data_IF_372777021451
#
_entry.id   IF_372777021451
#
_cell.length_a   1.000
_cell.length_b   1.000
_cell.length_c   1.000
_cell.angle_alpha   90.00
_cell.angle_beta   90.00
_cell.angle_gamma   90.00
#
_symmetry.space_group_name_H-M   'P 1'
#
loop_
_entity.id
_entity.type
_entity.pdbx_description
1 polymer ?
#
# COMPACT_ATOMS: atom_id res chain seq x y z
N UNK A 1 -3.04 -14.23 -22.62
CA UNK A 1 -4.08 -15.24 -22.92
C UNK A 1 -3.74 -16.58 -21.70
N UNK A 2 -4.80 -16.70 -20.96
CA UNK A 2 -4.64 -18.20 -20.58
C UNK A 2 -4.90 -18.91 -21.57
N UNK A 3 -4.45 -20.45 -21.48
CA UNK A 3 -4.09 -21.31 -21.96
C UNK A 3 -4.43 -22.51 -21.42
N UNK A 4 -5.32 -23.59 -21.96
CA UNK A 4 -5.87 -24.96 -21.17
C UNK A 4 -5.80 -25.95 -21.95
N UNK A 5 -4.86 -26.72 -21.56
CA UNK A 5 -4.81 -28.58 -22.33
C UNK A 5 -5.08 -28.93 -21.28
N UNK A 6 -5.89 -29.93 -21.98
CA UNK A 6 -6.43 -31.63 -22.04
C UNK A 6 -5.56 -31.98 -21.66
N UNK A 7 -4.79 -32.87 -20.43
CA UNK A 7 -4.12 -34.16 -20.57
C UNK A 7 -4.65 -35.34 -21.49
N UNK A 8 -3.58 -36.30 -22.50
CA UNK A 8 -4.07 -37.39 -23.43
C UNK A 8 -4.65 -38.41 -22.13
N UNK A 9 -5.16 -38.34 -20.95
CA UNK A 9 -5.35 -39.74 -20.68
C UNK A 9 -7.42 -39.23 -20.59
N UNK A 10 -7.03 -37.73 -20.53
CA UNK A 10 -8.75 -36.87 -20.78
C UNK A 10 -9.64 -36.70 -19.10
N UNK A 11 -8.05 -37.34 -18.01
CA UNK A 11 -8.62 -37.16 -16.84
C UNK A 11 -8.21 -35.79 -16.19
N UNK A 12 -7.58 -34.84 -16.56
CA UNK A 12 -6.70 -33.87 -16.07
C UNK A 12 -6.56 -32.75 -16.76
N UNK A 13 -7.40 -31.51 -16.44
CA UNK A 13 -7.28 -30.17 -17.28
C UNK A 13 -6.46 -29.30 -16.66
N UNK A 14 -5.03 -28.95 -17.25
CA UNK A 14 -4.24 -27.90 -17.09
C UNK A 14 -4.80 -26.57 -17.42
N UNK A 15 -4.31 -25.53 -16.30
CA UNK A 15 -4.68 -24.21 -17.04
C UNK A 15 -3.63 -23.53 -16.71
N UNK A 16 -2.91 -22.79 -17.54
CA UNK A 16 -1.56 -21.85 -17.37
C UNK A 16 -2.14 -20.05 -17.56
N UNK A 17 -2.27 -19.96 -16.67
CA UNK A 17 -2.47 -18.72 -16.31
C UNK A 17 -1.48 -17.78 -15.88
N UNK A 18 -1.23 -16.33 -16.56
CA UNK A 18 0.22 -15.12 -16.63
C UNK A 18 -0.44 -14.80 -14.90
N UNK A 19 0.73 -14.90 -14.10
CA UNK A 19 0.29 -13.91 -13.18
C UNK A 19 1.23 -13.29 -12.49
N UNK A 20 0.91 -12.29 -11.66
CA UNK A 20 2.58 -11.93 -11.10
C UNK A 20 2.12 -12.36 -9.39
N UNK A 21 3.33 -12.26 -8.73
CA UNK A 21 3.69 -12.79 -7.00
C UNK A 21 3.74 -11.47 -6.59
N UNK A 22 3.05 -10.95 -5.42
CA UNK A 22 3.62 -9.64 -4.91
C UNK A 22 3.82 -9.86 -3.66
N UNK A 23 5.13 -9.32 -2.19
CA UNK A 23 4.92 -9.92 -1.42
C UNK A 23 3.59 -8.93 -0.41
N UNK A 24 2.62 -9.31 0.49
CA UNK A 24 1.76 -8.64 1.27
C UNK A 24 1.83 -8.94 2.68
N UNK A 25 2.57 -8.16 3.95
CA UNK A 25 2.21 -8.63 5.09
C UNK A 25 2.31 -9.91 5.41
N UNK A 26 2.35 -11.57 4.85
CA UNK A 26 2.17 -12.58 5.04
C UNK A 26 0.78 -12.98 5.10
N UNK A 27 0.11 -12.41 3.88
CA UNK A 27 -1.82 -12.55 3.78
C UNK A 27 -1.29 -13.08 2.30
N UNK A 28 -1.76 -14.35 1.82
CA UNK A 28 -2.18 -14.60 0.39
C UNK A 28 -3.14 -13.89 0.02
N UNK A 29 -3.16 -12.88 -0.96
CA UNK A 29 -4.31 -12.46 -1.71
C UNK A 29 -4.28 -12.75 -2.94
N UNK A 30 -5.54 -13.04 -3.76
CA UNK A 30 -5.45 -13.13 -5.50
C UNK A 30 -6.47 -11.52 -5.56
N UNK A 31 -6.07 -10.50 -6.29
CA UNK A 31 -6.38 -9.51 -6.80
C UNK A 31 -6.29 -10.04 -8.73
N UNK A 32 -7.81 -9.49 -8.71
CA UNK A 32 -8.05 -9.58 -10.00
C UNK A 32 -7.69 -8.56 -11.57
N UNK A 33 -6.99 -8.61 -12.76
CA UNK A 33 -7.10 -7.62 -13.38
C UNK A 33 -7.57 -6.66 -13.63
N UNK A 34 -6.91 -5.26 -13.77
CA UNK A 34 -7.92 -3.89 -13.86
C UNK A 34 -9.30 -3.67 -13.10
N UNK A 35 -8.90 -4.30 -12.09
CA UNK A 35 -10.23 -4.24 -11.21
C UNK A 35 -11.38 -4.56 -11.34
N UNK A 36 -11.76 -4.99 -12.11
CA UNK A 36 -13.03 -6.58 -12.30
C UNK A 36 -13.52 -6.80 -10.82
N UNK A 37 -14.62 -6.80 -10.55
CA UNK A 37 -14.85 -7.46 -9.59
C UNK A 37 -14.12 -9.03 -9.50
N UNK A 38 -13.58 -9.35 -8.67
CA UNK A 38 -13.82 -11.00 -8.62
C UNK A 38 -15.37 -11.28 -8.15
N UNK A 39 -15.05 -12.35 -8.75
CA UNK A 39 -16.74 -13.24 -9.05
C UNK A 39 -17.55 -13.00 -7.01
N UNK A 40 -16.13 -13.18 -6.25
CA UNK A 40 -16.93 -12.58 -4.86
C UNK A 40 -16.65 -10.99 -4.01
N UNK A 41 -17.45 -9.98 -3.96
CA UNK A 41 -17.29 -9.11 -3.84
C UNK A 41 -15.68 -8.95 -2.56
N UNK A 42 -14.79 -8.18 -2.68
CA UNK A 42 -13.96 -8.44 -1.66
C UNK A 42 -14.19 -8.31 -0.45
N UNK A 43 -14.63 -9.19 0.39
CA UNK A 43 -14.47 -8.89 2.11
C UNK A 43 -14.16 -7.22 2.45
N UNK A 44 -14.40 -6.33 3.08
CA UNK A 44 -13.57 -5.42 3.77
C UNK A 44 -12.60 -5.79 4.27
N UNK A 45 -11.60 -5.08 4.26
CA UNK A 45 -10.28 -5.20 4.71
C UNK A 45 -9.42 -4.64 5.66
N UNK A 46 -10.03 -4.51 7.04
CA UNK A 46 -9.40 -3.90 8.17
C UNK A 46 -7.66 -4.14 8.34
N UNK A 47 -6.90 -3.08 7.90
CA UNK A 47 -5.45 -2.99 7.37
C UNK A 47 -5.01 -2.87 8.92
N UNK A 48 -4.58 -3.21 10.05
CA UNK A 48 -4.43 -2.88 11.03
C UNK A 48 -2.98 -1.92 11.68
N UNK A 49 -2.20 -2.42 10.07
CA UNK A 49 -0.86 -2.03 10.21
C UNK A 49 -1.18 -0.69 9.77
N UNK A 50 -1.64 0.28 8.55
CA UNK A 50 -1.84 0.82 8.43
C UNK A 50 -2.83 1.82 9.48
N UNK A 51 -3.82 1.33 10.16
CA UNK A 51 -4.42 2.11 10.60
C UNK A 51 -3.34 2.27 12.06
N UNK A 52 -2.75 1.56 12.45
CA UNK A 52 -1.66 1.98 13.40
C UNK A 52 -1.05 3.04 13.20
N UNK A 53 -0.69 3.38 11.80
CA UNK A 53 0.45 4.19 11.05
C UNK A 53 -0.32 5.83 10.80
N UNK A 54 -1.80 5.69 10.67
CA UNK A 54 -2.42 7.05 10.76
C UNK A 54 -2.33 7.23 12.50
N UNK A 55 -2.92 6.20 13.43
CA UNK A 55 -3.39 6.27 14.37
C UNK A 55 -1.76 7.58 15.27
N UNK A 56 -0.81 6.82 15.15
CA UNK A 56 0.65 7.49 15.21
C UNK A 56 1.45 8.51 14.64
N UNK A 57 0.59 9.02 13.44
CA UNK A 57 0.54 9.88 12.48
C UNK A 57 -0.11 11.08 12.84
N UNK A 58 -1.35 10.69 13.85
CA UNK A 58 -2.13 11.78 14.58
C UNK A 58 -1.71 12.15 15.63
N UNK A 59 -1.07 11.03 16.78
CA UNK A 59 -0.82 10.97 18.13
C UNK A 59 0.65 11.99 18.14
N UNK A 60 1.58 11.94 17.22
CA UNK A 60 2.61 12.55 16.81
C UNK A 60 2.94 13.70 16.78
N UNK A 61 1.73 14.21 15.68
CA UNK A 61 1.07 15.57 15.45
C UNK A 61 0.98 16.31 16.47
N UNK A 62 0.36 15.72 17.07
CA UNK A 62 -0.60 16.37 18.69
C UNK A 62 0.82 16.39 19.70
N UNK A 63 1.51 15.91 19.56
CA UNK A 63 2.36 15.82 20.46
C UNK A 63 3.67 16.94 20.26
N UNK A 64 3.61 17.54 18.89
CA UNK A 64 4.49 18.83 18.32
C UNK A 64 3.45 19.86 18.38
N UNK A 65 2.44 19.82 17.83
CA UNK A 65 1.20 20.86 18.01
C UNK A 65 1.56 21.35 19.72
N UNK A 66 1.43 20.48 20.63
CA UNK A 66 1.04 20.75 22.21
C UNK A 66 2.24 21.44 22.63
N UNK A 67 4.16 21.73 22.01
CA UNK A 67 5.12 21.76 22.45
C UNK A 67 5.45 20.36 23.49
N UNK A 68 5.05 19.68 23.37
CA UNK A 68 5.67 18.16 24.31
C UNK A 68 7.03 18.27 24.00
N UNK A 69 7.08 18.31 22.41
CA UNK A 69 8.31 17.96 21.77
C UNK A 69 8.72 19.35 20.90
N UNK A 70 9.80 19.99 21.12
CA UNK A 70 9.91 21.30 20.14
C UNK A 70 10.02 20.79 18.77
N UNK A 71 11.13 19.62 18.23
CA UNK A 71 11.06 19.25 17.26
C UNK A 71 10.99 17.78 16.90
N UNK A 72 10.90 17.25 15.86
CA UNK A 72 10.55 15.91 15.39
C UNK A 72 12.04 15.13 15.47
N UNK A 73 13.17 15.56 15.76
CA UNK A 73 14.14 14.86 16.47
C UNK A 73 14.41 14.44 17.50
N UNK A 74 13.67 15.52 18.67
CA UNK A 74 13.33 15.04 19.82
C UNK A 74 12.39 14.38 20.29
N UNK A 75 11.28 14.43 19.35
CA UNK A 75 10.27 13.14 19.79
C UNK A 75 10.50 11.83 18.43
N UNK A 76 11.81 11.75 17.71
CA UNK A 76 12.04 10.70 17.27
C UNK A 76 12.98 9.82 18.31
N UNK A 77 13.87 10.67 18.64
CA UNK A 77 14.94 10.40 19.99
C UNK A 77 14.08 9.41 21.01
N UNK A 78 13.01 10.04 21.79
CA UNK A 78 12.35 9.72 22.64
C UNK A 78 11.60 8.50 22.47
N UNK A 79 10.63 8.52 20.80
CA UNK A 79 10.05 7.06 20.77
C UNK A 79 10.80 5.91 20.60
N UNK A 80 12.34 6.19 20.06
CA UNK A 80 13.87 5.27 19.89
C UNK A 80 13.18 4.80 18.17
N UNK A 81 12.78 5.82 17.48
CA UNK A 81 12.55 5.81 15.98
C UNK A 81 13.44 6.36 15.05
N UNK A 82 13.52 5.96 13.90
CA UNK A 82 14.66 7.03 12.88
C UNK A 82 13.59 8.34 12.83
N UNK A 83 14.91 9.29 12.36
CA UNK A 83 13.81 10.64 12.37
C UNK A 83 13.42 10.60 10.80
N UNK A 84 13.88 10.00 9.83
CA UNK A 84 13.03 10.02 8.67
C UNK A 84 11.95 9.06 8.50
N UNK A 85 12.17 8.19 9.13
CA UNK A 85 10.64 6.99 9.22
C UNK A 85 9.58 7.99 10.05
N UNK A 86 9.81 8.32 10.99
CA UNK A 86 8.50 9.27 11.83
C UNK A 86 8.77 10.51 11.20
N UNK A 87 9.30 11.26 10.12
CA UNK A 87 8.88 12.33 9.42
C UNK A 87 7.96 11.29 8.17
N UNK A 88 7.98 10.36 7.34
CA UNK A 88 7.42 9.46 6.73
C UNK A 88 5.91 9.43 7.12
N UNK A 89 5.75 8.87 8.19
CA UNK A 89 4.74 8.95 9.17
C UNK A 89 4.08 9.70 9.16
N UNK A 90 4.61 10.86 9.77
CA UNK A 90 3.48 12.65 10.13
C UNK A 90 3.19 12.45 8.85
N UNK A 91 3.79 12.62 7.66
CA UNK A 91 3.14 12.81 6.01
C UNK A 91 1.82 12.20 6.32
N UNK A 92 1.52 11.19 6.44
CA UNK A 92 0.03 10.50 6.80
C UNK A 92 -0.94 11.25 7.57
N UNK A 93 -0.66 12.54 8.25
CA UNK A 93 -1.24 13.59 8.15
C UNK A 93 -1.94 14.38 7.50
N UNK A 94 -1.16 14.36 6.23
CA UNK A 94 -1.90 15.32 5.14
C UNK A 94 -2.40 14.43 3.49
N UNK A 95 -3.11 13.59 4.15
CA UNK A 95 -4.02 12.32 3.58
C UNK A 95 -5.54 12.95 3.53
N UNK A 96 -6.11 13.13 2.15
CA UNK A 96 -7.14 13.36 2.04
C UNK A 96 -8.36 12.20 3.11
N UNK A 97 -9.48 13.23 3.85
CA UNK A 97 -10.36 12.46 4.45
C UNK A 97 -11.11 11.16 4.03
N UNK A 98 -11.32 11.47 2.63
CA UNK A 98 -12.17 10.23 2.13
C UNK A 98 -10.79 8.57 1.79
N UNK A 99 -9.54 9.11 1.98
CA UNK A 99 -8.74 7.94 2.05
C UNK A 99 -8.60 7.49 3.82
N UNK A 100 -8.88 8.66 4.81
CA UNK A 100 -8.27 7.94 5.57
C UNK A 100 -9.59 7.03 6.07
N UNK A 101 -10.98 7.43 5.82
CA UNK A 101 -12.21 7.37 5.87
C UNK A 101 -12.17 5.86 5.28
N UNK A 102 -12.02 5.31 3.97
CA UNK A 102 -11.30 4.05 2.97
C UNK A 102 -11.03 2.97 4.19
N UNK A 103 -9.19 3.48 4.37
CA UNK A 103 -8.65 3.31 5.31
C UNK A 103 -9.12 2.01 6.90
N UNK A 104 -9.61 3.58 7.57
CA UNK A 104 -10.63 2.98 8.70
C UNK A 104 -11.83 2.07 8.55
N UNK A 105 -12.69 2.12 7.68
CA UNK A 105 -13.55 1.24 6.90
C UNK A 105 -13.29 -0.30 6.51
N UNK A 106 -12.13 -0.11 6.21
CA UNK A 106 -11.47 -1.43 5.03
C UNK A 106 -11.86 -1.33 3.76
N UNK A 107 -12.15 -0.25 3.38
CA UNK A 107 -12.58 0.37 1.89
C UNK A 107 -12.02 0.65 1.13
N UNK A 108 -10.68 0.46 1.34
CA UNK A 108 -8.81 0.75 0.43
C UNK A 108 -8.77 -0.21 -0.50
N UNK A 109 -8.47 0.20 -1.57
CA UNK A 109 -8.09 -0.57 -2.94
C UNK A 109 -7.23 -1.66 -2.41
N UNK A 110 -7.37 -2.69 -2.54
CA UNK A 110 -6.50 -4.08 -2.41
C UNK A 110 -5.21 -4.04 -2.93
N UNK A 111 -4.40 -2.68 -3.69
CA UNK A 111 -3.58 -2.86 -4.15
C UNK A 111 -2.75 -1.97 -3.63
N UNK A 112 -3.68 -0.93 -2.45
CA UNK A 112 -2.77 0.15 -1.43
C UNK A 112 -2.35 -0.64 0.00
N UNK A 113 -0.57 -0.59 0.10
CA UNK A 113 -0.04 -0.93 1.07
C UNK A 113 0.65 0.21 1.83
N UNK A 114 0.60 -0.23 3.03
CA UNK A 114 1.84 0.98 3.92
C UNK A 114 2.49 1.52 3.14
N UNK A 115 3.72 1.19 2.62
CA UNK A 115 4.76 1.24 2.26
C UNK A 115 4.66 2.68 0.69
N UNK A 116 3.36 2.36 0.15
CA UNK A 116 3.00 3.52 -0.87
C UNK A 116 2.63 4.95 -0.23
N UNK A 117 1.80 4.67 0.79
CA UNK A 117 1.82 6.06 1.57
C UNK A 117 2.93 6.57 2.38
N UNK A 118 3.84 5.58 2.63
CA UNK A 118 4.84 5.94 3.53
C UNK A 118 6.10 6.32 2.44
N UNK A 119 5.87 6.40 1.19
CA UNK A 119 6.44 6.69 -0.12
C UNK A 119 5.59 8.41 -0.79
N UNK A 120 6.82 9.13 -1.15
CA UNK A 120 6.10 10.42 -1.86
C UNK A 120 4.78 10.44 -2.52
N UNK A 121 3.69 10.85 -2.19
CA UNK A 121 2.25 11.54 -2.44
C UNK A 121 2.28 12.63 -2.78
N UNK A 122 0.76 13.02 -3.83
CA UNK A 122 0.62 14.08 -4.24
C UNK A 122 -0.37 15.13 -2.96
N UNK A 123 0.39 16.38 -2.88
CA UNK A 123 -0.32 17.01 -1.57
C UNK A 123 -1.59 17.32 -1.90
N UNK A 124 -2.00 17.41 -3.45
CA UNK A 124 -3.54 17.98 -3.96
C UNK A 124 -4.42 16.52 -3.71
N UNK A 125 -5.45 16.65 -2.69
CA UNK A 125 -6.47 15.59 -2.70
C UNK A 125 -7.11 14.88 -3.62
N UNK A 126 -7.53 15.62 -4.64
CA UNK A 126 -8.04 15.10 -5.92
C UNK A 126 -6.97 14.24 -7.07
N UNK A 127 -5.53 14.48 -6.51
CA UNK A 127 -4.36 14.07 -7.44
C UNK A 127 -4.15 12.50 -5.91
N UNK A 128 -4.56 12.49 -4.93
CA UNK A 128 -4.15 11.84 -3.83
C UNK A 128 -5.05 10.51 -3.94
N UNK A 129 -6.81 10.72 -4.49
CA UNK A 129 -7.32 9.88 -4.93
C UNK A 129 -7.00 9.11 -5.87
N UNK A 130 -7.10 9.20 -7.28
CA UNK A 130 -6.42 9.69 -8.32
C UNK A 130 -4.96 7.97 -8.02
N UNK A 131 -3.63 8.96 -7.03
CA UNK A 131 -2.96 8.07 -6.88
C UNK A 131 -3.34 6.38 -5.96
N UNK A 132 -4.01 6.56 -4.93
CA UNK A 132 -4.85 5.58 -4.18
C UNK A 132 -5.20 4.39 -5.01
N UNK A 133 -5.86 4.90 -5.92
CA UNK A 133 -6.68 3.65 -6.63
C UNK A 133 -5.59 3.34 -8.29
N UNK A 134 -4.47 4.41 -8.41
CA UNK A 134 -3.77 4.09 -9.42
C UNK A 134 -2.47 3.10 -8.74
N UNK A 135 -2.18 3.00 -8.02
CA UNK A 135 -0.86 2.41 -6.99
C UNK A 135 -0.73 1.30 -7.67
N UNK A 136 0.25 1.00 -8.58
CA UNK A 136 0.49 -0.23 -8.86
C UNK A 136 1.92 -0.75 -8.37
N UNK A 137 1.39 -1.32 -7.13
CA UNK A 137 2.61 -1.74 -6.54
C UNK A 137 3.88 -1.82 -7.08
N UNK A 138 4.58 -1.23 -6.37
CA UNK A 138 5.98 -0.82 -7.08
C UNK A 138 6.48 -0.89 -8.51
N UNK A 139 6.69 -0.31 -9.37
CA UNK A 139 7.55 0.00 -10.18
C UNK A 139 8.55 -1.08 -9.57
N UNK A 140 8.95 -1.98 -10.66
CA UNK A 140 10.23 -2.43 -10.78
C UNK A 140 11.50 -1.71 -11.09
N UNK A 141 12.74 -1.63 -9.85
CA UNK A 141 14.14 -1.06 -10.47
C UNK A 141 14.45 -1.91 -11.74
N UNK A 142 14.38 -1.37 -12.59
CA UNK A 142 14.95 -1.76 -14.44
C UNK A 142 16.22 -1.67 -14.29
N UNK A 143 17.46 -1.47 -13.47
CA UNK A 143 18.84 -1.64 -14.08
C UNK A 143 18.92 -2.16 -15.48
N UNK A 144 18.59 -1.21 -16.74
CA UNK A 144 18.99 -1.57 -17.86
C UNK A 144 20.13 -1.38 -17.85
N UNK A 145 21.08 -2.45 -17.76
CA UNK A 145 23.04 -2.55 -17.93
C UNK A 145 22.90 -3.07 -18.95
N UNK A 146 22.84 -2.20 -20.27
CA UNK A 146 23.28 -2.16 -21.33
C UNK A 146 24.75 -2.48 -21.17
N UNK A 147 25.49 -3.78 -21.56
CA UNK A 147 26.33 -3.96 -22.05
C UNK A 147 26.45 -4.04 -23.44
N UNK A 148 27.20 -3.11 -23.49
CA UNK A 148 28.04 -2.68 -24.98
C UNK A 148 29.00 -3.43 -25.12
N UNK A 149 29.10 -3.64 -26.72
CA UNK A 149 30.49 -5.03 -27.04
C UNK A 149 31.67 -4.77 -26.22
#
# INVERSE_FOLDING_TARGET
MSRAEINRDGKALTVTVPMTFKKRGGRKLVVAPNGVDAWAPPRARIDNTMIKALARAHRWRRMLESGEFATVQDLAAAEKINPSYLARVLRLTLLAPDIVEAILDGRQPATLQLEDLLAPFPVEWERQKAFADNTPSMVPFSITRTATD
#
